data_IF_677353302255
#
_entry.id   IF_677353302255
#
_cell.length_a   1.000
_cell.length_b   1.000
_cell.length_c   1.000
_cell.angle_alpha   90.00
_cell.angle_beta   90.00
_cell.angle_gamma   90.00
#
_symmetry.space_group_name_H-M   'P 1'
#
loop_
_entity.id
_entity.type
_entity.pdbx_description
1 polymer ?
#
# COMPACT_ATOMS: atom_id res chain seq x y z
N UNK A 1 -5.90 -8.83 9.88
CA UNK A 1 -5.36 -7.67 9.43
C UNK A 1 -4.48 -7.54 8.60
N UNK A 2 -4.27 -6.83 7.48
CA UNK A 2 -3.39 -6.56 6.50
C UNK A 2 -2.82 -5.41 6.07
N UNK A 3 -1.12 -5.51 5.57
CA UNK A 3 -0.26 -4.57 5.55
C UNK A 3 0.37 -4.60 4.82
N UNK A 4 1.25 -3.34 3.76
CA UNK A 4 2.46 -3.64 2.56
C UNK A 4 3.06 -3.29 3.78
N UNK A 5 4.14 -4.40 3.67
CA UNK A 5 5.31 -4.22 4.07
C UNK A 5 6.64 -4.16 3.52
N UNK A 6 7.35 -2.89 3.68
CA UNK A 6 8.43 -2.29 2.29
C UNK A 6 9.78 -2.25 3.19
N UNK A 7 10.98 -2.60 2.63
CA UNK A 7 12.12 -2.32 3.13
C UNK A 7 12.31 -0.37 2.74
N UNK A 8 12.95 0.48 3.49
CA UNK A 8 13.23 1.78 3.96
C UNK A 8 14.22 1.43 2.46
N UNK A 9 14.09 2.52 1.32
CA UNK A 9 14.86 2.89 -0.04
C UNK A 9 15.98 2.54 0.28
N UNK A 10 17.05 1.47 -0.45
CA UNK A 10 18.53 1.60 -0.21
C UNK A 10 18.43 0.33 0.67
N UNK A 11 17.77 -0.01 2.33
CA UNK A 11 18.40 -0.70 2.77
C UNK A 11 18.09 -2.36 2.95
N UNK A 12 17.61 -2.45 1.08
CA UNK A 12 16.98 -3.80 1.17
C UNK A 12 17.79 -5.24 1.49
N UNK A 13 19.54 -4.39 1.60
CA UNK A 13 20.65 -5.67 1.58
C UNK A 13 20.85 -5.63 2.69
N UNK A 14 20.61 -4.84 3.90
CA UNK A 14 21.00 -4.85 5.06
C UNK A 14 20.30 -6.24 5.76
N UNK A 15 19.17 -6.80 5.33
CA UNK A 15 18.39 -7.73 6.10
C UNK A 15 18.18 -7.86 7.73
N UNK A 16 18.12 -6.33 7.92
CA UNK A 16 17.80 -5.63 9.58
C UNK A 16 16.51 -5.42 9.38
N UNK A 17 15.49 -6.01 10.34
CA UNK A 17 13.65 -5.76 10.18
C UNK A 17 13.45 -4.52 10.55
N UNK A 18 14.25 -4.00 11.56
CA UNK A 18 14.36 -2.23 12.13
C UNK A 18 14.00 -1.13 10.60
N UNK A 19 14.72 -2.09 9.60
CA UNK A 19 14.62 -1.07 8.00
C UNK A 19 13.03 -1.57 7.22
N UNK A 20 12.40 -2.57 8.30
CA UNK A 20 10.76 -2.44 7.66
C UNK A 20 9.81 -1.21 7.76
N UNK A 21 9.60 -0.75 7.00
CA UNK A 21 8.20 0.44 7.08
C UNK A 21 7.13 -0.48 6.84
N UNK A 22 5.80 -0.24 7.47
CA UNK A 22 4.47 -1.01 7.81
C UNK A 22 3.75 0.13 7.28
N UNK A 23 3.11 -0.20 6.16
CA UNK A 23 1.36 0.69 6.34
C UNK A 23 0.38 0.36 5.95
N UNK A 24 -0.83 0.47 6.68
CA UNK A 24 -1.88 0.21 6.64
C UNK A 24 -2.96 1.71 6.90
N UNK A 25 -3.90 0.21 6.59
CA UNK A 25 -5.30 1.64 7.38
C UNK A 25 -5.87 1.90 8.52
N UNK A 26 -6.06 3.14 9.00
CA UNK A 26 -6.62 2.95 10.53
C UNK A 26 -7.54 4.03 10.36
N UNK A 27 -8.77 3.46 11.17
CA UNK A 27 -10.02 4.28 11.25
C UNK A 27 -8.90 6.18 11.84
N UNK A 28 -9.39 7.48 11.85
CA UNK A 28 -9.26 8.53 12.52
C UNK A 28 -10.33 9.48 12.92
N UNK A 29 -11.00 9.11 13.88
CA UNK A 29 -12.67 9.80 13.83
C UNK A 29 -13.42 9.38 12.65
N UNK A 30 -14.20 9.90 11.83
CA UNK A 30 -14.62 9.83 10.98
C UNK A 30 -14.53 9.54 9.56
N UNK A 31 -12.89 9.39 9.28
CA UNK A 31 -11.91 8.95 8.04
C UNK A 31 -11.10 7.76 8.23
N UNK A 32 -10.63 6.98 7.07
CA UNK A 32 -9.89 6.07 7.55
C UNK A 32 -8.59 6.48 6.85
N UNK A 33 -7.50 6.73 7.35
CA UNK A 33 -6.11 7.30 6.66
C UNK A 33 -5.48 5.98 6.55
N UNK A 34 -4.37 6.15 5.66
CA UNK A 34 -2.81 5.28 5.61
C UNK A 34 -2.02 5.94 7.02
N UNK A 35 -1.37 5.19 7.61
CA UNK A 35 -0.62 5.39 8.61
C UNK A 35 0.65 4.19 7.96
N UNK A 36 2.02 5.09 8.35
CA UNK A 36 3.49 4.16 8.39
C UNK A 36 3.72 4.09 9.47
N UNK A 37 3.90 2.89 9.82
CA UNK A 37 4.83 2.97 10.74
C UNK A 37 6.07 1.35 10.97
N UNK A 38 6.47 1.20 11.73
CA UNK A 38 7.68 0.31 12.14
C UNK A 38 7.12 -1.05 11.98
N UNK A 39 8.04 -2.25 12.21
CA UNK A 39 7.59 -3.51 11.55
C UNK A 39 7.17 -3.63 13.68
N UNK A 40 7.96 -3.17 14.37
CA UNK A 40 7.74 -3.68 15.77
C UNK A 40 6.47 -2.96 16.77
N UNK A 41 5.92 -2.06 16.04
CA UNK A 41 4.85 -1.27 16.21
C UNK A 41 3.68 -1.55 15.51
N UNK A 42 3.66 -2.32 14.43
CA UNK A 42 2.87 -3.35 14.16
C UNK A 42 2.83 -4.64 14.46
N UNK A 43 3.45 -5.28 15.00
CA UNK A 43 3.50 -6.43 15.64
C UNK A 43 2.88 -7.08 16.96
N UNK A 44 1.95 -7.05 17.20
CA UNK A 44 1.40 -7.27 18.22
C UNK A 44 2.01 -8.48 19.22
N UNK A 45 2.47 -8.53 20.48
CA UNK A 45 2.89 -9.46 21.12
C UNK A 45 1.96 -10.31 21.56
N UNK A 46 2.42 -11.85 21.31
CA UNK A 46 1.57 -13.05 21.01
C UNK A 46 0.88 -13.40 19.99
N UNK A 47 1.21 -12.25 18.76
CA UNK A 47 1.06 -12.76 17.72
C UNK A 47 1.78 -13.26 16.45
N UNK A 48 0.93 -13.67 15.33
CA UNK A 48 1.95 -14.07 14.17
C UNK A 48 1.39 -13.69 13.22
N UNK A 49 2.55 -13.17 12.46
CA UNK A 49 2.41 -12.41 10.97
C UNK A 49 2.94 -13.51 9.78
N UNK A 50 2.46 -13.25 8.77
CA UNK A 50 3.11 -14.32 7.32
C UNK A 50 3.12 -13.25 6.27
N UNK A 51 3.99 -13.20 5.45
CA UNK A 51 3.97 -13.02 4.36
C UNK A 51 2.55 -13.46 3.29
N UNK A 52 2.12 -12.75 2.47
CA UNK A 52 0.50 -13.10 2.20
C UNK A 52 0.16 -11.99 0.83
N UNK A 53 0.99 -12.70 0.08
CA UNK A 53 0.88 -12.10 -1.17
C UNK A 53 -0.61 -12.67 -2.25
N UNK A 54 -1.56 -12.73 -1.23
CA UNK A 54 -3.13 -13.56 -1.79
C UNK A 54 -2.63 -14.24 -3.08
N UNK A 55 -2.94 -12.79 -4.15
CA UNK A 55 -3.56 -12.92 -5.43
C UNK A 55 -2.72 -12.99 -6.55
N UNK A 56 -1.34 -13.34 -6.23
CA UNK A 56 -0.03 -13.15 -7.02
C UNK A 56 -0.29 -14.04 -8.39
N UNK A 57 -1.20 -15.61 -8.13
CA UNK A 57 -1.37 -16.33 -8.87
C UNK A 57 -2.73 -16.11 -9.81
N UNK A 58 -3.57 -15.00 -9.67
CA UNK A 58 -4.81 -14.73 -10.32
C UNK A 58 -4.15 -13.56 -10.91
N UNK A 59 -3.34 -12.53 -10.52
CA UNK A 59 -3.59 -10.88 -10.86
C UNK A 59 -2.34 -10.50 -10.49
N UNK A 60 -1.58 -10.17 -12.14
CA UNK A 60 -0.88 -9.46 -12.27
C UNK A 60 -0.30 -8.26 -10.98
N UNK A 61 1.01 -8.77 -10.06
CA UNK A 61 1.45 -7.67 -9.46
C UNK A 61 1.98 -6.52 -9.73
N UNK A 62 1.88 -5.40 -9.16
CA UNK A 62 2.54 -4.46 -9.32
C UNK A 62 3.81 -4.39 -9.27
N UNK A 63 5.17 -3.47 -9.48
CA UNK A 63 6.56 -3.88 -9.50
C UNK A 63 6.52 -2.75 -8.02
N UNK A 64 7.38 -3.00 -7.32
CA UNK A 64 8.41 -2.24 -6.30
C UNK A 64 8.30 -0.94 -6.08
N UNK A 65 9.06 -0.46 -7.49
CA UNK A 65 8.66 0.96 -7.84
C UNK A 65 7.00 1.51 -7.98
N UNK A 66 6.13 0.81 -8.60
CA UNK A 66 4.97 1.71 -8.85
C UNK A 66 3.81 1.38 -7.16
N UNK A 67 4.12 0.45 -6.38
CA UNK A 67 3.53 -0.14 -4.93
C UNK A 67 4.51 1.27 -4.33
N UNK A 68 5.47 1.63 -4.38
CA UNK A 68 6.39 2.96 -3.63
C UNK A 68 5.47 4.25 -3.91
N UNK A 69 5.18 4.42 -5.66
CA UNK A 69 4.70 5.52 -5.76
C UNK A 69 3.41 5.56 -5.32
N UNK A 70 2.31 4.24 -5.26
CA UNK A 70 0.97 4.45 -4.61
C UNK A 70 1.20 4.69 -3.13
N UNK A 71 1.90 4.12 -2.30
CA UNK A 71 2.19 4.48 -0.58
C UNK A 71 2.73 6.13 -0.69
N UNK A 72 3.23 6.59 -1.57
CA UNK A 72 3.91 7.99 -1.88
C UNK A 72 2.76 8.84 -2.00
N UNK A 73 1.69 8.34 -2.80
CA UNK A 73 0.29 8.84 -3.10
C UNK A 73 -0.34 8.74 -1.86
N UNK A 74 -0.95 7.90 -1.68
CA UNK A 74 -1.70 7.25 -0.41
C UNK A 74 -1.58 8.02 1.24
N UNK A 75 -0.20 7.96 1.21
CA UNK A 75 -0.22 8.87 2.70
C UNK A 75 0.07 10.65 2.54
N UNK A 76 0.11 11.17 1.23
CA UNK A 76 -0.19 12.63 1.59
C UNK A 76 -1.62 13.24 1.75
N UNK A 77 -1.97 14.04 2.64
CA UNK A 77 -3.19 14.83 3.48
C UNK A 77 -4.00 15.14 2.39
N UNK A 78 -4.23 15.13 0.99
CA UNK A 78 -5.01 15.38 0.12
C UNK A 78 -5.76 14.19 -0.81
N UNK A 79 -5.25 13.56 -0.59
CA UNK A 79 -5.20 11.87 -1.43
C UNK A 79 -6.37 11.28 -0.54
N UNK A 80 -7.31 11.76 -0.95
CA UNK A 80 -9.00 11.28 -0.30
C UNK A 80 -9.59 10.09 -1.13
N UNK A 81 -9.01 8.72 -0.77
CA UNK A 81 -10.09 7.55 -1.02
C UNK A 81 -10.94 6.97 0.11
N UNK A 82 -11.30 6.39 -0.26
CA UNK A 82 -12.92 5.55 0.24
C UNK A 82 -12.23 4.12 0.46
N UNK A 83 -11.46 4.35 1.62
CA UNK A 83 -10.86 2.65 2.17
C UNK A 83 -12.08 1.80 2.86
N UNK A 84 -12.24 0.77 2.67
CA UNK A 84 -13.66 0.06 2.92
C UNK A 84 -12.66 -0.78 4.48
N UNK A 85 -11.50 -1.35 4.11
CA UNK A 85 -10.98 -2.04 5.15
C UNK A 85 -9.04 -2.05 4.92
N UNK A 86 -8.51 -2.52 5.63
CA UNK A 86 -7.32 -2.77 5.28
C UNK A 86 -6.92 -4.08 4.23
N UNK A 87 -7.86 -4.96 3.59
CA UNK A 87 -7.53 -5.48 2.46
C UNK A 87 -8.04 -5.20 0.90
N UNK A 88 -8.59 -4.14 0.76
CA UNK A 88 -8.83 -3.10 0.10
C UNK A 88 -7.68 -2.33 -0.33
N UNK A 89 -6.27 -2.15 0.75
CA UNK A 89 -5.63 -0.87 0.55
C UNK A 89 -4.50 -1.51 -0.24
N UNK A 90 -4.39 -3.13 0.28
CA UNK A 90 -3.19 -3.81 0.53
C UNK A 90 -3.54 -4.21 -1.21
N UNK A 91 -4.89 -4.86 -1.21
CA UNK A 91 -5.08 -5.20 -2.70
C UNK A 91 -4.93 -4.00 -3.91
N UNK A 92 -5.68 -3.17 -3.30
CA UNK A 92 -5.64 -1.72 -4.17
C UNK A 92 -3.37 -1.40 -4.57
N UNK A 93 -2.57 -1.53 -3.56
CA UNK A 93 -1.96 -1.43 -3.62
C UNK A 93 -0.48 -2.98 -4.65
N UNK A 94 -1.14 -3.68 -4.21
CA UNK A 94 -0.39 -4.65 -4.90
C UNK A 94 -0.85 -4.94 -6.13
N UNK A 95 -2.45 -4.80 -6.87
CA UNK A 95 -2.79 -5.24 -8.15
C UNK A 95 -3.51 -4.23 -8.61
N UNK A 96 -4.25 -3.53 -7.91
CA UNK A 96 -4.97 -1.93 -8.82
C UNK A 96 -4.13 -1.40 -9.39
N UNK A 97 -5.04 -0.54 -10.26
CA UNK A 97 -4.47 0.53 -11.54
C UNK A 97 -3.14 0.95 -10.96
N UNK A 98 -1.79 1.26 -11.25
CA UNK A 98 -1.06 2.21 -11.45
C UNK A 98 -1.33 3.93 -11.70
N UNK A 99 -0.03 4.57 -10.78
CA UNK A 99 -0.77 6.23 -11.47
C UNK A 99 -0.56 6.28 -12.58
N UNK A 100 0.38 5.55 -13.38
CA UNK A 100 0.36 5.66 -14.82
C UNK A 100 -1.43 5.42 -15.57
N UNK A 101 -1.62 4.33 -15.42
CA UNK A 101 -2.85 4.09 -16.16
C UNK A 101 -3.91 4.71 -15.45
N UNK A 102 -4.09 4.93 -14.37
CA UNK A 102 -4.86 5.91 -13.86
C UNK A 102 -5.04 7.48 -14.24
N UNK A 103 -3.99 8.02 -14.49
CA UNK A 103 -3.86 9.56 -15.66
C UNK A 103 -4.26 9.05 -16.93
N UNK A 104 -3.63 7.97 -17.40
CA UNK A 104 -4.38 7.61 -18.80
C UNK A 104 -5.78 7.51 -19.02
N UNK A 105 -6.18 6.83 -18.56
CA UNK A 105 -7.55 6.56 -18.28
C UNK A 105 -8.63 7.94 -18.12
N UNK A 106 -8.21 8.75 -17.35
CA UNK A 106 -8.95 10.14 -17.33
C UNK A 106 -8.45 11.03 -18.21
N UNK A 107 -7.25 10.77 -18.75
CA UNK A 107 -7.16 11.75 -20.49
C UNK A 107 -8.07 11.34 -21.41
N UNK A 108 -7.83 9.82 -21.40
CA UNK A 108 -9.30 9.23 -22.17
C UNK A 108 -10.67 9.32 -22.12
N UNK A 109 -11.03 9.58 -20.73
CA UNK A 109 -12.13 9.88 -20.42
C UNK A 109 -12.73 11.30 -20.69
N UNK A 110 -11.67 12.24 -20.60
CA UNK A 110 -11.72 13.48 -21.45
C UNK A 110 -11.12 13.26 -22.58
N UNK A 111 -11.28 13.94 -24.08
CA UNK A 111 -11.29 12.98 -25.39
C UNK A 111 -12.63 12.52 -25.88
N UNK A 112 -12.80 12.04 -25.10
CA UNK A 112 -14.71 11.06 -25.21
C UNK A 112 -15.56 11.72 -25.26
N UNK A 113 -15.90 13.49 -25.34
CA UNK A 113 -16.34 14.70 -25.21
C UNK A 113 -16.03 15.26 -26.33
#
# INVERSE_FOLDING_TARGET
MYAIAMWKKGKEKTKNPEQIEVYTVQQKGVRKRIIKTTLSAFWKKDSVIRINNVDDKQETPNTEKDIRAKLEMATKSRFERNWHNTLHFVHWCRYGETPQEARMRQISESLKW
#
